data_IF_169138794679
#
_entry.id   IF_169138794679
#
_cell.length_a   1.000
_cell.length_b   1.000
_cell.length_c   1.000
_cell.angle_alpha   90.00
_cell.angle_beta   90.00
_cell.angle_gamma   90.00
#
_symmetry.space_group_name_H-M   'P 1'
#
loop_
_entity.id
_entity.type
_entity.pdbx_description
1 polymer ?
#
# COMPACT_ATOMS: atom_id res chain seq x y z
N UNK A 1 14.58 46.99 -5.74
CA UNK A 1 14.27 45.35 -6.50
C UNK A 1 13.99 44.33 -5.96
N UNK A 2 12.97 44.29 -6.38
CA UNK A 2 12.24 42.60 -6.21
C UNK A 2 12.35 41.62 -6.83
N UNK A 3 12.49 40.48 -6.35
CA UNK A 3 12.10 39.50 -7.34
C UNK A 3 11.39 38.14 -5.92
N UNK A 4 9.88 38.50 -6.07
CA UNK A 4 9.38 37.11 -5.43
C UNK A 4 9.06 35.97 -6.17
N UNK A 5 9.22 34.82 -5.85
CA UNK A 5 8.29 33.59 -6.29
C UNK A 5 8.91 32.55 -6.47
N UNK A 6 8.43 31.49 -5.58
CA UNK A 6 8.65 30.03 -6.35
C UNK A 6 9.71 29.32 -5.82
N UNK A 7 9.72 28.23 -4.79
CA UNK A 7 9.06 26.83 -5.22
C UNK A 7 8.34 26.98 -3.87
N UNK A 8 6.63 26.61 -3.96
CA UNK A 8 5.52 26.27 -3.58
C UNK A 8 6.47 24.47 -3.16
N UNK A 9 6.53 23.63 -1.63
CA UNK A 9 6.42 22.67 -1.42
C UNK A 9 5.80 21.55 -2.59
N UNK A 10 6.55 21.24 -3.44
CA UNK A 10 6.66 19.90 -4.22
C UNK A 10 6.28 19.12 -3.28
N UNK A 11 4.96 18.61 -3.13
CA UNK A 11 4.31 17.12 -2.47
C UNK A 11 5.10 16.28 -3.23
N UNK A 12 6.10 16.00 -3.08
CA UNK A 12 7.10 14.93 -3.33
C UNK A 12 5.91 13.43 -3.56
N UNK A 13 5.65 13.19 -4.66
CA UNK A 13 4.25 12.50 -4.64
C UNK A 13 4.77 10.91 -4.03
N UNK A 14 4.43 10.55 -2.66
CA UNK A 14 4.93 9.72 -1.53
C UNK A 14 3.80 8.31 -2.31
N UNK A 15 4.75 7.43 -2.81
CA UNK A 15 4.49 5.99 -3.29
C UNK A 15 4.72 4.87 -2.12
N UNK A 16 4.23 4.08 -1.79
CA UNK A 16 3.83 3.39 -0.82
C UNK A 16 4.02 2.00 -2.05
N UNK A 17 5.08 1.34 -1.85
CA UNK A 17 5.02 0.00 -2.93
C UNK A 17 4.50 -1.21 -1.95
N UNK A 18 3.91 -1.99 -2.55
CA UNK A 18 3.37 -3.26 -2.12
C UNK A 18 3.83 -4.70 -3.17
N UNK A 19 5.02 -5.37 -2.39
CA UNK A 19 5.53 -6.03 -3.31
C UNK A 19 4.83 -8.10 -2.26
N UNK A 20 4.76 -8.93 -3.26
CA UNK A 20 4.76 -10.29 -2.97
C UNK A 20 5.24 -10.92 -2.59
N UNK A 21 5.94 -11.86 -2.26
CA UNK A 21 6.76 -13.03 -1.69
C UNK A 21 6.32 -14.14 -1.41
N UNK A 22 5.97 -15.01 -2.29
CA UNK A 22 5.66 -16.55 -1.86
C UNK A 22 6.85 -16.98 -1.49
N UNK A 23 6.52 -17.11 -0.01
CA UNK A 23 7.72 -17.74 0.60
C UNK A 23 7.57 -19.53 0.54
N UNK A 24 8.73 -20.06 0.05
CA UNK A 24 9.53 -21.44 -0.33
C UNK A 24 10.41 -21.35 0.68
N UNK A 25 10.42 -22.68 1.48
CA UNK A 25 11.28 -22.98 2.40
C UNK A 25 12.96 -22.33 2.31
N UNK A 26 13.32 -22.40 1.26
CA UNK A 26 14.53 -21.95 0.63
C UNK A 26 15.09 -20.50 1.14
N UNK A 27 13.60 -19.42 0.54
CA UNK A 27 14.22 -18.35 0.62
C UNK A 27 14.57 -17.09 1.33
N UNK A 28 14.10 -18.01 2.91
CA UNK A 28 14.20 -17.34 4.05
C UNK A 28 15.93 -17.05 4.51
N UNK A 29 16.90 -18.12 3.63
CA UNK A 29 18.50 -17.83 3.86
C UNK A 29 19.02 -16.68 3.01
N UNK A 30 18.54 -16.24 2.15
CA UNK A 30 18.80 -15.21 0.91
C UNK A 30 18.17 -14.00 1.51
N UNK A 31 16.99 -14.43 2.54
CA UNK A 31 16.65 -12.74 3.01
C UNK A 31 17.52 -11.56 4.04
N UNK A 32 18.43 -13.09 4.72
CA UNK A 32 19.20 -12.39 5.36
C UNK A 32 20.16 -11.58 4.85
N UNK A 33 21.16 -11.82 3.48
CA UNK A 33 21.66 -11.22 2.90
C UNK A 33 21.35 -9.92 2.08
N UNK A 34 20.17 -9.97 1.71
CA UNK A 34 19.67 -9.01 0.96
C UNK A 34 19.45 -7.60 1.39
N UNK A 35 19.61 -7.58 2.87
CA UNK A 35 19.06 -6.35 3.90
C UNK A 35 20.25 -5.55 3.47
N UNK A 36 21.53 -6.53 3.21
CA UNK A 36 22.86 -5.74 3.27
C UNK A 36 22.88 -4.85 2.62
N UNK A 37 22.75 -5.15 1.47
CA UNK A 37 22.79 -3.69 0.05
C UNK A 37 22.11 -2.40 0.10
N UNK A 38 22.91 -1.94 0.82
CA UNK A 38 22.83 -0.20 1.02
C UNK A 38 22.71 0.52 -0.32
N UNK A 39 21.37 0.52 -1.08
CA UNK A 39 21.52 1.44 -2.33
C UNK A 39 21.51 2.56 -1.34
N UNK A 40 21.49 3.68 -1.76
CA UNK A 40 21.07 5.75 -1.83
C UNK A 40 19.35 5.56 -2.16
N UNK A 41 18.66 5.18 -1.66
CA UNK A 41 17.10 5.33 -1.96
C UNK A 41 16.64 6.12 -1.12
N UNK A 42 15.91 7.23 -1.39
CA UNK A 42 15.02 8.17 -0.43
C UNK A 42 13.99 7.54 -0.20
N UNK A 43 13.23 7.92 1.11
CA UNK A 43 12.16 7.36 2.11
C UNK A 43 11.50 5.72 0.86
N UNK A 44 11.91 5.00 1.07
CA UNK A 44 11.43 3.82 0.04
C UNK A 44 10.20 2.89 1.30
N UNK A 45 9.07 3.54 0.96
CA UNK A 45 8.31 3.03 2.29
C UNK A 45 7.74 1.49 1.51
N UNK A 46 7.59 -0.08 2.19
CA UNK A 46 7.24 -0.75 1.07
C UNK A 46 6.54 -1.74 2.51
N UNK A 47 5.51 -2.33 1.79
CA UNK A 47 4.80 -3.24 2.44
C UNK A 47 5.10 -4.57 1.56
N UNK A 48 5.05 -6.17 2.35
CA UNK A 48 5.49 -7.03 1.76
C UNK A 48 4.26 -7.93 2.39
N UNK A 49 3.85 -9.07 1.70
CA UNK A 49 2.61 -9.56 1.76
C UNK A 49 3.08 -11.21 1.17
N UNK A 50 2.69 -12.12 2.41
CA UNK A 50 3.54 -13.33 2.16
C UNK A 50 1.96 -14.30 1.61
N UNK A 51 1.01 -14.20 2.10
CA UNK A 51 -0.03 -14.54 1.50
C UNK A 51 -1.07 -13.83 0.10
N UNK A 52 -1.29 -14.41 -0.86
CA UNK A 52 -2.03 -13.81 -2.26
C UNK A 52 -3.10 -13.55 -1.52
N UNK A 53 -3.97 -13.45 -0.91
CA UNK A 53 -5.24 -13.23 -0.58
C UNK A 53 -4.64 -11.40 -0.01
N UNK A 54 -3.84 -11.15 0.56
CA UNK A 54 -3.61 -10.19 1.32
C UNK A 54 -3.84 -9.00 0.03
N UNK A 55 -2.60 -9.43 -0.96
CA UNK A 55 -2.94 -8.85 -2.22
C UNK A 55 -3.83 -8.37 -3.05
N UNK A 56 -4.68 -9.53 -3.31
CA UNK A 56 -6.13 -9.59 -3.49
C UNK A 56 -6.90 -8.45 -2.54
N UNK A 57 -6.97 -8.80 -1.40
CA UNK A 57 -7.37 -7.82 -0.78
C UNK A 57 -7.69 -6.23 -1.25
N UNK A 58 -5.91 -5.79 -0.85
CA UNK A 58 -5.38 -4.36 -1.62
C UNK A 58 -6.09 -3.99 -2.97
N UNK A 59 -6.61 -5.02 -3.57
CA UNK A 59 -6.65 -5.05 -5.44
C UNK A 59 -7.94 -4.71 -5.45
N UNK A 60 -8.87 -5.05 -4.04
CA UNK A 60 -9.95 -5.09 -4.52
C UNK A 60 -11.03 -3.76 -4.95
N UNK A 61 -11.78 -3.50 -6.17
CA UNK A 61 -12.09 -2.45 -6.67
C UNK A 61 -12.66 -1.48 -5.36
N UNK A 62 -13.36 -2.14 -4.33
CA UNK A 62 -14.39 -1.41 -3.05
C UNK A 62 -13.17 -0.58 -2.24
N UNK A 63 -11.79 -1.10 -2.02
CA UNK A 63 -10.84 -0.83 -1.09
C UNK A 63 -10.26 0.09 -1.94
N UNK A 64 -9.87 0.29 -3.02
CA UNK A 64 -9.11 1.14 -3.84
C UNK A 64 -10.29 2.02 -3.97
N UNK A 65 -11.46 2.74 -4.27
CA UNK A 65 -11.86 3.51 -3.84
C UNK A 65 -11.88 4.09 -2.71
N UNK A 66 -12.24 3.08 -1.86
CA UNK A 66 -11.80 3.96 0.05
C UNK A 66 -10.37 4.67 -0.09
N UNK A 67 -9.44 4.43 -0.56
CA UNK A 67 -8.14 4.84 -0.71
C UNK A 67 -8.13 6.05 -1.41
N UNK A 68 -8.62 5.86 -2.60
CA UNK A 68 -8.73 6.93 -3.35
C UNK A 68 -9.34 7.97 -2.41
N UNK A 69 -10.76 7.64 -1.90
CA UNK A 69 -11.50 8.68 -1.23
C UNK A 69 -10.59 9.53 -0.20
N UNK A 70 -10.09 8.72 0.49
CA UNK A 70 -9.19 9.19 1.78
C UNK A 70 -8.58 9.98 1.39
N UNK A 71 -7.51 9.60 0.37
CA UNK A 71 -6.37 10.92 -0.31
C UNK A 71 -7.20 12.01 -0.69
N UNK A 72 -8.12 11.90 -1.45
CA UNK A 72 -8.72 12.88 -2.55
C UNK A 72 -9.74 13.84 -0.87
N UNK A 73 -10.28 13.37 -0.36
CA UNK A 73 -11.12 13.69 0.13
C UNK A 73 -11.19 14.11 1.95
N UNK A 74 -10.01 13.80 2.15
CA UNK A 74 -9.45 13.69 3.36
C UNK A 74 -10.27 13.72 4.90
N UNK A 75 -11.46 12.62 5.32
CA UNK A 75 -12.10 12.63 5.44
C UNK A 75 -12.28 12.44 7.01
N UNK A 76 -12.72 13.38 7.95
CA UNK A 76 -12.45 13.50 9.26
C UNK A 76 -12.90 12.36 9.90
N UNK A 77 -14.03 11.33 9.08
CA UNK A 77 -14.21 10.31 10.03
C UNK A 77 -14.39 9.02 9.27
N UNK A 78 -14.92 8.14 9.76
CA UNK A 78 -15.52 7.00 9.26
C UNK A 78 -16.98 7.18 8.71
N UNK A 79 -17.82 7.82 8.94
CA UNK A 79 -18.94 8.25 8.40
C UNK A 79 -19.01 8.88 8.00
N UNK A 80 -18.17 9.72 7.29
CA UNK A 80 -18.00 10.88 6.77
C UNK A 80 -17.08 10.17 5.08
N UNK A 81 -15.77 9.21 5.41
CA UNK A 81 -15.78 8.42 4.44
C UNK A 81 -16.92 7.68 4.08
N UNK A 82 -17.79 7.07 4.44
CA UNK A 82 -19.05 6.30 3.99
C UNK A 82 -20.11 7.07 3.35
N UNK A 83 -20.19 8.49 3.57
CA UNK A 83 -21.05 9.46 2.72
C UNK A 83 -20.52 9.80 1.56
N UNK A 84 -18.71 9.95 1.43
CA UNK A 84 -18.11 10.39 0.51
C UNK A 84 -17.96 9.07 -0.96
N UNK A 85 -18.75 7.96 -0.40
CA UNK A 85 -18.58 6.85 -1.45
C UNK A 85 -19.93 5.95 -1.42
N UNK A 86 -20.85 6.97 -0.82
CA UNK A 86 -22.27 6.39 -0.52
C UNK A 86 -22.51 5.22 -0.30
N UNK A 87 -22.14 4.67 0.96
CA UNK A 87 -22.06 3.27 1.10
C UNK A 87 -22.35 3.20 3.16
N UNK A 88 -22.74 2.32 3.00
CA UNK A 88 -23.26 1.59 4.54
C UNK A 88 -21.94 1.97 5.69
N UNK A 89 -21.86 2.48 6.63
CA UNK A 89 -21.05 2.60 7.70
C UNK A 89 -20.43 1.36 7.79
N UNK A 90 -21.37 0.59 8.24
CA UNK A 90 -20.78 -0.90 8.97
C UNK A 90 -19.63 -1.47 7.77
N UNK A 91 -20.54 -1.80 6.94
CA UNK A 91 -19.23 -2.12 5.70
C UNK A 91 -18.29 -1.00 5.50
N UNK A 92 -17.97 0.39 5.34
CA UNK A 92 -16.68 1.02 5.38
C UNK A 92 -16.33 0.74 6.62
N UNK A 93 -16.81 0.64 7.79
CA UNK A 93 -15.80 0.55 8.87
C UNK A 93 -14.99 -1.09 9.01
N UNK A 94 -15.60 -1.61 8.89
CA UNK A 94 -15.00 -3.40 8.00
C UNK A 94 -13.96 -3.26 7.57
N UNK A 95 -14.09 -2.47 5.71
CA UNK A 95 -13.05 -2.45 5.23
C UNK A 95 -11.80 -1.22 5.56
N UNK A 96 -12.16 -0.48 6.70
CA UNK A 96 -11.51 -0.05 6.95
C UNK A 96 -10.40 -0.19 7.87
N UNK A 97 -11.15 -1.43 8.67
CA UNK A 97 -10.25 -1.98 9.88
C UNK A 97 -9.42 -2.91 8.81
N UNK A 98 -10.19 -3.22 7.65
CA UNK A 98 -9.13 -4.79 7.08
C UNK A 98 -7.69 -3.67 6.34
N UNK A 99 -8.29 -2.30 6.08
CA UNK A 99 -7.06 -1.62 5.61
C UNK A 99 -6.00 -1.08 6.36
N UNK A 100 -6.42 -1.27 7.89
CA UNK A 100 -5.20 -0.76 8.60
C UNK A 100 -4.72 -1.83 8.65
N UNK A 101 -5.43 -2.93 8.99
CA UNK A 101 -4.89 -4.50 9.16
C UNK A 101 -3.56 -4.87 8.62
N UNK A 102 -3.84 -4.33 7.08
CA UNK A 102 -3.01 -4.53 6.15
C UNK A 102 -2.09 -3.44 5.85
N UNK A 103 -2.08 -2.59 6.55
CA UNK A 103 -0.72 -1.30 6.81
C UNK A 103 -1.04 -0.45 5.65
N UNK A 104 -2.15 -0.59 5.14
CA UNK A 104 -2.41 0.89 3.73
C UNK A 104 -2.80 2.34 4.34
N UNK A 105 -3.42 2.12 5.81
CA UNK A 105 -4.06 3.25 6.28
C UNK A 105 -4.13 3.52 7.84
N UNK A 106 -3.87 4.90 8.42
CA UNK A 106 -4.03 4.68 9.96
C UNK A 106 -5.27 5.39 10.49
N UNK A 107 -6.03 4.39 11.88
CA UNK A 107 -7.28 5.19 11.75
C UNK A 107 -7.11 5.87 13.14
N UNK A 108 -6.89 7.10 13.19
CA UNK A 108 -6.73 8.24 14.12
C UNK A 108 -7.56 8.60 14.82
N UNK A 109 -7.61 8.59 16.40
CA UNK A 109 -8.76 8.62 17.50
C UNK A 109 -8.72 10.19 17.85
N UNK A 110 -9.39 10.70 17.46
CA UNK A 110 -9.98 12.22 17.50
C UNK A 110 -10.96 11.91 17.86
N UNK A 111 -11.14 12.61 19.69
CA UNK A 111 -12.27 12.80 20.55
C UNK A 111 -12.82 11.28 20.24
N UNK A 112 -14.32 11.70 19.75
CA UNK A 112 -15.44 10.10 19.80
C UNK A 112 -15.42 9.64 18.37
N UNK A 113 -14.41 9.98 17.61
CA UNK A 113 -14.43 9.42 15.96
C UNK A 113 -13.11 9.53 15.56
N UNK A 114 -13.28 7.87 14.77
CA UNK A 114 -11.77 7.81 13.93
C UNK A 114 -11.30 8.16 12.51
N UNK A 115 -10.51 8.55 12.40
CA UNK A 115 -9.64 9.73 11.26
C UNK A 115 -9.54 8.70 10.41
N UNK A 116 -9.70 8.15 9.40
CA UNK A 116 -8.67 7.42 8.55
C UNK A 116 -7.55 8.40 8.10
N UNK A 117 -6.66 7.94 7.86
CA UNK A 117 -5.59 8.78 7.40
C UNK A 117 -3.94 8.02 6.63
N UNK A 118 -4.39 8.89 5.53
CA UNK A 118 -3.10 8.06 4.41
C UNK A 118 -1.74 8.78 4.44
N UNK A 119 -0.04 8.15 4.06
CA UNK A 119 0.58 8.81 3.65
C UNK A 119 1.30 8.67 3.00
N UNK A 120 0.61 8.36 2.06
CA UNK A 120 1.14 8.07 0.34
C UNK A 120 0.00 8.41 0.01
N UNK A 121 0.54 8.82 -1.80
CA UNK A 121 -0.55 9.55 -2.91
C UNK A 121 -0.70 8.59 -4.41
N UNK A 122 -0.01 7.35 -4.23
CA UNK A 122 0.40 6.07 -5.18
C UNK A 122 0.23 5.02 -4.42
N UNK A 123 0.04 4.03 -4.64
CA UNK A 123 0.49 2.72 -4.09
C UNK A 123 0.74 2.16 -6.04
N UNK A 124 2.11 1.60 -5.59
CA UNK A 124 2.73 0.51 -6.80
C UNK A 124 2.62 -0.62 -6.14
N UNK A 125 2.76 -1.98 -7.26
CA UNK A 125 1.96 -3.32 -6.87
C UNK A 125 2.97 -4.01 -7.91
N UNK A 126 4.19 -4.66 -7.30
CA UNK A 126 4.87 -5.63 -7.64
C UNK A 126 4.46 -6.99 -7.20
N UNK A 127 3.93 -7.89 -8.56
CA UNK A 127 3.60 -9.19 -8.26
C UNK A 127 4.60 -10.01 -9.17
N UNK A 128 5.39 -10.90 -8.88
CA UNK A 128 6.33 -11.90 -9.71
C UNK A 128 5.24 -13.01 -10.26
N UNK A 129 5.50 -13.30 -11.54
CA UNK A 129 4.68 -14.36 -11.47
C UNK A 129 5.98 -15.67 -11.64
N UNK A 130 6.87 -15.05 -11.53
CA UNK A 130 8.12 -16.09 -11.63
C UNK A 130 8.96 -16.33 -10.29
N UNK A 131 8.87 -17.65 -9.87
CA UNK A 131 9.80 -17.85 -8.78
C UNK A 131 11.30 -17.61 -9.34
N UNK A 132 12.46 -17.44 -8.96
CA UNK A 132 13.81 -17.71 -9.25
C UNK A 132 14.23 -19.51 -9.01
N UNK A 133 12.91 -20.11 -8.54
CA UNK A 133 13.81 -21.68 -8.42
C UNK A 133 13.27 -22.08 -9.46
N UNK A 134 12.41 -21.93 -10.31
CA UNK A 134 11.85 -22.32 -11.30
C UNK A 134 13.15 -22.41 -12.67
N UNK A 135 14.01 -22.78 -12.36
CA UNK A 135 15.01 -23.47 -13.14
C UNK A 135 14.57 -23.69 -14.04
N UNK A 136 14.58 -23.50 -15.77
CA UNK A 136 15.12 -23.52 -16.98
C UNK A 136 15.45 -25.02 -17.58
N UNK A 137 15.03 -25.93 -16.94
CA UNK A 137 15.27 -27.53 -17.78
C UNK A 137 14.10 -28.04 -17.87
N UNK A 138 13.20 -27.37 -18.21
CA UNK A 138 11.54 -28.37 -18.82
C UNK A 138 10.91 -28.10 -20.11
N UNK A 139 11.67 -27.10 -21.29
CA UNK A 139 11.38 -27.17 -22.21
C UNK A 139 11.93 -27.41 -23.58
N UNK A 140 13.50 -28.54 -23.62
CA UNK A 140 14.13 -28.95 -24.45
C UNK A 140 13.55 -30.48 -25.16
N UNK A 141 12.64 -30.81 -25.47
CA UNK A 141 12.46 -31.76 -26.60
C UNK A 141 11.36 -32.15 -26.88
N UNK A 142 11.02 -31.48 -27.92
CA UNK A 142 9.87 -32.04 -28.67
C UNK A 142 10.46 -31.89 -30.53
#
# INVERSE_FOLDING_TARGET
METPGNNDAETEQRTLHVRFRAETTEDVGEMLDALEQGDDVGPHFEVVYDDPEDVHRVTRPKNLELLRAIVQGEPSSIRETARLVDRDVRQVHRNLTELESLHLIDLVEEGQSRRPSVWYDAIDIDLPLVSPSMGSDEFAEA
#
